data_IF_154494358057
#
_entry.id   IF_154494358057
#
_cell.length_a   1.000
_cell.length_b   1.000
_cell.length_c   1.000
_cell.angle_alpha   90.00
_cell.angle_beta   90.00
_cell.angle_gamma   90.00
#
_symmetry.space_group_name_H-M   'P 1'
#
loop_
_entity.id
_entity.type
_entity.pdbx_description
1 polymer ?
#
# COMPACT_ATOMS: atom_id res chain seq x y z
N UNK A 1 -12.00 -8.30 6.71
CA UNK A 1 -10.72 -7.81 5.64
C UNK A 1 -9.79 -8.22 6.61
N UNK A 2 -8.57 -8.60 6.09
CA UNK A 2 -7.36 -9.30 6.18
C UNK A 2 -5.89 -7.88 5.94
N UNK A 3 -5.12 -7.92 6.44
CA UNK A 3 -3.98 -6.96 6.32
C UNK A 3 -3.73 -6.41 5.35
N UNK A 4 -3.76 -7.78 4.24
CA UNK A 4 -3.57 -7.34 2.83
C UNK A 4 -3.98 -6.81 2.09
N UNK A 5 -5.36 -7.40 2.19
CA UNK A 5 -6.44 -6.07 1.68
C UNK A 5 -6.49 -4.83 2.48
N UNK A 6 -6.13 -4.75 3.94
CA UNK A 6 -6.04 -3.41 4.06
C UNK A 6 -5.25 -2.80 3.19
N UNK A 7 -3.85 -3.23 2.93
CA UNK A 7 -2.83 -2.14 2.14
C UNK A 7 -3.33 -2.15 0.88
N UNK A 8 -3.61 -3.20 0.55
CA UNK A 8 -4.09 -2.84 -1.13
C UNK A 8 -5.03 -1.64 -1.32
N UNK A 9 -6.32 -1.34 -0.39
CA UNK A 9 -6.94 -0.64 -0.07
C UNK A 9 -6.44 0.58 0.42
N UNK A 10 -5.77 0.71 1.39
CA UNK A 10 -5.04 1.85 1.34
C UNK A 10 -4.37 2.86 0.13
N UNK A 11 -3.76 1.69 -0.52
CA UNK A 11 -2.82 2.33 -1.96
C UNK A 11 -3.78 2.58 -3.11
N UNK A 12 -4.70 1.79 -2.95
CA UNK A 12 -6.18 2.43 -4.05
C UNK A 12 -6.83 3.89 -3.54
N UNK A 13 -6.84 4.51 -2.25
CA UNK A 13 -6.99 5.23 -2.32
C UNK A 13 -6.15 6.45 -1.95
N UNK A 14 -5.06 5.90 -2.03
CA UNK A 14 -3.39 7.37 -1.79
C UNK A 14 -3.66 7.40 -3.48
N UNK A 15 -4.07 6.72 -4.24
CA UNK A 15 -3.52 6.87 -5.91
C UNK A 15 -5.01 7.84 -5.84
N UNK A 16 -5.92 7.43 -5.42
CA UNK A 16 -7.45 8.58 -6.34
C UNK A 16 -6.90 9.69 -5.27
N UNK A 17 -6.38 9.86 -4.21
CA UNK A 17 -6.76 11.34 -3.48
C UNK A 17 -5.51 12.16 -4.40
N UNK A 18 -4.56 11.66 -4.39
CA UNK A 18 -3.24 12.34 -5.13
C UNK A 18 -3.41 12.19 -6.70
N UNK A 19 -4.55 11.71 -7.18
CA UNK A 19 -4.64 12.01 -8.86
C UNK A 19 -3.90 11.07 -9.52
N UNK A 20 -3.12 10.58 -9.48
CA UNK A 20 -2.09 9.38 -10.10
C UNK A 20 -2.64 7.31 -10.25
N UNK A 21 -2.22 7.16 -11.23
CA UNK A 21 -2.05 5.60 -11.32
C UNK A 21 -1.24 5.10 -10.72
N UNK A 22 -1.88 3.62 -10.60
CA UNK A 22 -0.84 2.59 -10.13
C UNK A 22 0.82 2.75 -10.86
N UNK A 23 0.43 3.06 -12.16
CA UNK A 23 1.88 3.11 -13.26
C UNK A 23 2.34 4.17 -13.02
N UNK A 24 1.75 5.58 -12.98
CA UNK A 24 2.76 6.62 -12.23
C UNK A 24 3.22 6.50 -10.59
N UNK A 25 2.42 5.78 -10.24
CA UNK A 25 2.96 5.16 -8.71
C UNK A 25 4.17 4.35 -8.59
N UNK A 26 4.41 3.09 -9.95
CA UNK A 26 5.30 2.98 -9.81
C UNK A 26 6.77 3.84 -10.46
N UNK A 27 6.33 4.50 -11.22
CA UNK A 27 7.52 5.87 -11.77
C UNK A 27 7.99 6.47 -10.69
N UNK A 28 7.43 7.05 -9.47
CA UNK A 28 7.62 8.09 -8.33
C UNK A 28 8.17 7.52 -7.29
N UNK A 29 7.89 5.75 -7.24
CA UNK A 29 7.88 5.30 -5.80
C UNK A 29 9.58 3.88 -6.40
N UNK A 30 10.10 4.73 -7.73
CA UNK A 30 10.77 2.79 -7.91
C UNK A 30 10.47 1.69 -7.42
N UNK A 31 9.12 1.51 -7.64
CA UNK A 31 8.67 0.31 -7.04
C UNK A 31 8.03 -0.50 -8.42
N UNK A 32 8.69 -1.53 -8.97
CA UNK A 32 8.50 -2.24 -10.60
C UNK A 32 6.67 -2.19 -10.31
N UNK A 33 6.26 -2.39 -11.94
CA UNK A 33 4.80 -2.36 -12.20
C UNK A 33 4.36 -3.33 -11.50
N UNK A 34 5.01 -4.66 -11.71
CA UNK A 34 4.53 -5.99 -11.38
C UNK A 34 4.50 -6.13 -10.18
N UNK A 35 5.23 -5.53 -9.16
CA UNK A 35 5.22 -5.72 -7.30
C UNK A 35 3.94 -4.78 -7.09
N UNK A 36 3.43 -3.50 -7.69
CA UNK A 36 2.47 -3.24 -7.25
C UNK A 36 1.19 -3.98 -7.93
N UNK A 37 1.04 -4.10 -9.18
CA UNK A 37 0.32 -4.82 -9.47
C UNK A 37 -0.21 -6.42 -8.60
N UNK A 38 1.06 -7.23 -8.29
CA UNK A 38 0.44 -8.06 -7.08
C UNK A 38 0.02 -7.87 -5.90
N UNK A 39 0.82 -6.60 -5.32
CA UNK A 39 -0.23 -6.10 -4.10
C UNK A 39 -1.81 -5.59 -4.12
N UNK A 40 -1.79 -4.95 -5.24
CA UNK A 40 -3.24 -4.46 -5.46
C UNK A 40 -4.50 -6.03 -5.69
N UNK A 41 -3.82 -7.05 -6.63
CA UNK A 41 -4.54 -7.90 -7.16
C UNK A 41 -4.73 -9.06 -5.77
N UNK A 42 -4.19 -8.79 -4.50
CA UNK A 42 -4.02 -9.96 -3.37
C UNK A 42 -3.09 -10.89 -3.67
N UNK A 43 -2.07 -10.96 -4.81
CA UNK A 43 -1.35 -12.39 -4.91
C UNK A 43 0.10 -12.23 -3.95
N UNK A 44 0.23 -11.06 -4.08
CA UNK A 44 1.60 -10.36 -2.43
C UNK A 44 0.55 -10.69 -1.35
N UNK A 45 1.05 -11.93 -0.73
CA UNK A 45 0.66 -12.25 0.50
C UNK A 45 1.19 -11.17 2.24
N UNK A 46 2.38 -10.64 1.90
CA UNK A 46 3.29 -10.39 2.43
C UNK A 46 4.08 -9.31 2.06
N UNK A 47 3.79 -8.16 1.57
CA UNK A 47 4.51 -6.67 1.17
C UNK A 47 5.39 -6.44 2.07
N UNK A 48 6.94 -6.27 1.91
CA UNK A 48 7.94 -6.02 2.64
C UNK A 48 7.65 -4.53 3.37
N UNK A 49 8.40 -4.65 4.31
CA UNK A 49 8.20 -3.20 4.90
C UNK A 49 9.04 -1.98 4.40
N UNK A 50 10.23 -2.68 3.62
CA UNK A 50 10.49 -1.40 2.63
C UNK A 50 10.07 -0.92 1.31
N UNK A 51 9.30 -2.00 0.76
CA UNK A 51 8.14 -1.97 -0.41
C UNK A 51 7.49 -0.57 -0.30
N UNK A 52 6.89 -1.15 1.12
CA UNK A 52 6.02 -0.33 1.87
C UNK A 52 6.72 1.44 1.92
N UNK A 53 7.54 1.31 1.96
CA UNK A 53 8.61 2.86 2.74
C UNK A 53 8.24 3.73 1.24
N UNK A 54 9.22 2.64 0.07
CA UNK A 54 9.05 3.44 -1.09
C UNK A 54 7.81 3.70 -1.63
N UNK A 55 6.45 3.20 -1.41
CA UNK A 55 5.53 3.51 -1.69
C UNK A 55 5.06 4.63 -1.30
N UNK A 56 5.49 4.65 0.35
CA UNK A 56 5.37 6.07 1.02
C UNK A 56 5.72 7.19 0.63
N UNK A 57 6.90 7.24 -0.03
CA UNK A 57 7.97 8.19 -0.59
C UNK A 57 7.37 8.40 -1.82
N UNK A 58 7.29 7.60 -3.10
CA UNK A 58 5.81 8.30 -4.02
C UNK A 58 5.00 8.83 -3.85
N UNK A 59 4.50 8.95 -2.36
CA UNK A 59 2.84 9.59 -1.87
C UNK A 59 3.18 10.55 -1.48
N UNK A 60 4.67 11.01 -0.92
CA UNK A 60 5.17 11.78 0.19
C UNK A 60 4.53 12.01 1.63
N UNK A 61 4.55 10.66 1.70
CA UNK A 61 3.72 10.60 3.57
C UNK A 61 4.92 9.62 4.13
N UNK A 62 4.52 9.50 4.99
CA UNK A 62 5.43 8.92 6.15
C UNK A 62 5.11 7.82 6.32
N UNK A 63 5.18 6.14 6.69
CA UNK A 63 4.51 5.13 7.35
C UNK A 63 3.46 5.48 8.37
N UNK A 64 3.95 6.25 9.50
CA UNK A 64 2.91 6.48 10.07
C UNK A 64 1.67 7.09 9.47
N UNK A 65 1.96 8.18 8.70
CA UNK A 65 0.74 8.60 7.92
C UNK A 65 0.02 7.66 7.16
N UNK A 66 0.95 6.22 6.50
CA UNK A 66 0.19 5.41 5.71
C UNK A 66 -0.73 4.53 6.44
N UNK A 67 -0.46 4.04 7.93
CA UNK A 67 -0.78 3.08 8.53
C UNK A 67 -1.88 4.12 9.68
N UNK A 68 -2.23 5.42 9.80
CA UNK A 68 -2.80 5.76 10.28
C UNK A 68 -4.16 5.88 9.92
N UNK A 69 -4.89 4.80 9.99
CA UNK A 69 -6.41 4.83 9.23
C UNK A 69 -6.90 3.78 9.98
N UNK A 70 -8.60 3.87 10.34
CA UNK A 70 -9.13 3.11 11.29
C UNK A 70 -9.29 2.14 10.79
N UNK A 71 -9.40 1.84 9.33
CA UNK A 71 -9.10 0.19 8.75
C UNK A 71 -7.93 -0.40 9.65
N UNK A 72 -6.81 0.05 9.73
CA UNK A 72 -5.96 -1.32 9.92
C UNK A 72 -5.99 -0.67 11.70
N UNK A 73 -6.62 -0.07 12.24
CA UNK A 73 -6.75 -0.10 13.87
C UNK A 73 -8.16 -1.31 14.00
N UNK A 74 -8.92 -1.08 13.00
CA UNK A 74 -9.81 -2.68 13.19
C UNK A 74 -9.42 -3.47 12.75
N UNK A 75 -8.32 -4.09 12.40
CA UNK A 75 -8.05 -5.33 11.84
C UNK A 75 -8.16 -6.43 12.40
N UNK A 76 -8.32 -7.84 12.50
CA UNK A 76 -8.83 -8.63 13.22
C UNK A 76 -6.62 -9.24 13.28
N UNK A 77 -6.78 -9.84 14.82
CA UNK A 77 -5.17 -10.30 14.95
C UNK A 77 -4.84 -11.47 14.19
N UNK A 78 -3.42 -10.92 13.70
CA UNK A 78 -2.78 -12.49 12.41
C UNK A 78 -2.41 -13.34 12.86
N UNK A 79 -2.28 -13.12 14.52
CA UNK A 79 -1.94 -14.63 15.50
C UNK A 79 -3.38 -15.44 15.76
N UNK A 80 -2.87 -16.77 15.57
CA UNK A 80 -3.77 -17.62 15.29
C UNK A 80 -3.95 -18.72 16.38
#
# INVERSE_FOLDING_TARGET
MDTREAIARRIRELCRQRGITPNGLATTSAVPQATIKSILNGESRNPGTVTIKKLCDGFEITLGEFFSTSEFDALEQEIK
#
